data_IF_769947097921
#
_entry.id   IF_769947097921
#
_cell.length_a   1.000
_cell.length_b   1.000
_cell.length_c   1.000
_cell.angle_alpha   90.00
_cell.angle_beta   90.00
_cell.angle_gamma   90.00
#
_symmetry.space_group_name_H-M   'P 1'
#
loop_
_entity.id
_entity.type
_entity.pdbx_description
1 polymer ?
#
# COMPACT_ATOMS: atom_id res chain seq x y z
N UNK A 1 53.98 26.82 -71.65
CA UNK A 1 54.26 28.49 -70.90
C UNK A 1 52.81 28.25 -70.11
N UNK A 2 53.09 28.19 -68.62
CA UNK A 2 51.97 28.78 -67.63
C UNK A 2 50.71 27.34 -66.97
N UNK A 3 50.90 27.26 -65.57
CA UNK A 3 50.11 26.69 -65.12
C UNK A 3 48.52 26.53 -64.43
N UNK A 4 47.88 25.81 -63.87
CA UNK A 4 46.90 25.94 -62.75
C UNK A 4 45.78 25.82 -63.32
N UNK A 5 44.53 25.57 -62.68
CA UNK A 5 44.41 24.44 -61.58
C UNK A 5 42.56 24.29 -61.53
N UNK A 6 42.39 23.67 -61.38
CA UNK A 6 40.68 22.54 -60.64
C UNK A 6 39.36 23.49 -61.23
N UNK A 7 38.62 22.18 -61.30
CA UNK A 7 37.63 22.18 -60.05
C UNK A 7 36.69 20.87 -60.71
N UNK A 8 36.44 20.13 -59.81
CA UNK A 8 35.67 18.71 -59.74
C UNK A 8 34.31 18.88 -59.46
N UNK A 9 33.50 18.18 -60.43
CA UNK A 9 31.63 18.72 -60.24
C UNK A 9 31.23 17.63 -59.37
N UNK A 10 30.68 18.52 -58.06
CA UNK A 10 29.89 17.37 -57.20
C UNK A 10 28.50 16.63 -57.63
N UNK A 11 28.28 15.38 -57.66
CA UNK A 11 27.22 15.03 -57.58
C UNK A 11 26.43 14.23 -56.12
N UNK A 12 25.13 15.34 -55.82
CA UNK A 12 24.41 14.43 -54.59
C UNK A 12 23.96 13.45 -55.08
N UNK A 13 24.35 12.13 -54.13
CA UNK A 13 23.52 11.03 -54.13
C UNK A 13 22.89 10.67 -52.87
N UNK A 14 21.34 11.25 -52.63
CA UNK A 14 20.31 10.65 -51.72
C UNK A 14 19.96 9.65 -51.11
N UNK A 15 20.84 9.05 -49.73
CA UNK A 15 20.59 7.76 -49.80
C UNK A 15 19.53 7.67 -47.97
N UNK A 16 18.60 7.20 -48.54
CA UNK A 16 17.62 7.06 -47.59
C UNK A 16 18.13 5.97 -46.25
N UNK A 17 18.49 6.38 -45.48
CA UNK A 17 18.65 5.44 -43.78
C UNK A 17 17.49 5.15 -43.04
N UNK A 18 16.83 4.35 -43.38
CA UNK A 18 15.73 4.00 -42.38
C UNK A 18 16.41 3.45 -41.15
N UNK A 19 16.19 4.49 -40.78
CA UNK A 19 16.52 4.31 -39.26
C UNK A 19 15.26 4.14 -38.30
N UNK A 20 14.37 2.32 -38.08
CA UNK A 20 13.20 1.64 -37.62
C UNK A 20 14.16 2.27 -36.03
N UNK A 21 14.18 3.56 -35.02
CA UNK A 21 14.08 3.32 -33.82
C UNK A 21 13.24 2.38 -33.66
N UNK A 22 13.96 1.50 -32.79
CA UNK A 22 13.60 0.28 -32.05
C UNK A 22 12.91 0.94 -30.54
N UNK A 23 11.59 1.24 -30.73
CA UNK A 23 11.04 1.38 -29.57
C UNK A 23 11.13 0.55 -28.44
N UNK A 24 12.59 0.97 -27.44
CA UNK A 24 12.96 0.14 -26.37
C UNK A 24 11.28 -0.32 -25.75
N UNK A 25 11.00 -1.62 -25.65
CA UNK A 25 9.89 -1.88 -24.71
C UNK A 25 9.94 -1.77 -23.35
N UNK A 26 8.58 -1.05 -23.17
CA UNK A 26 8.91 -0.64 -21.89
C UNK A 26 9.28 -1.57 -20.68
N UNK A 27 10.38 -0.63 -19.64
CA UNK A 27 10.98 -1.28 -18.85
C UNK A 27 9.30 -1.54 -17.79
N UNK A 28 8.88 -1.98 -17.33
CA UNK A 28 7.49 -2.07 -16.67
C UNK A 28 6.70 -3.27 -17.02
N UNK A 29 5.63 -3.62 -15.27
CA UNK A 29 4.73 -4.73 -15.57
C UNK A 29 4.06 -4.92 -17.12
N UNK A 30 3.61 -5.94 -17.51
CA UNK A 30 2.92 -6.38 -18.88
C UNK A 30 1.31 -6.23 -18.88
N UNK A 31 1.26 -7.12 -17.15
CA UNK A 31 -0.18 -8.05 -17.19
C UNK A 31 0.33 -9.47 -17.08
N UNK A 32 1.90 -9.82 -17.44
CA UNK A 32 2.14 -11.09 -17.92
C UNK A 32 1.90 -11.89 -17.23
N UNK A 33 1.89 -13.82 -16.92
CA UNK A 33 1.60 -14.24 -15.49
C UNK A 33 2.70 -14.58 -14.96
N UNK A 34 2.92 -14.51 -13.71
CA UNK A 34 4.42 -14.32 -12.41
C UNK A 34 4.57 -13.27 -12.39
N UNK A 35 4.75 -12.06 -13.34
CA UNK A 35 5.87 -11.10 -13.74
C UNK A 35 5.87 -10.44 -12.34
N UNK A 36 4.75 -10.17 -11.07
CA UNK A 36 4.64 -9.88 -9.45
C UNK A 36 5.29 -10.99 -8.75
N UNK A 37 6.43 -10.46 -8.48
CA UNK A 37 7.12 -11.88 -7.10
C UNK A 37 6.88 -10.94 -5.97
N UNK A 38 6.28 -11.39 -5.04
CA UNK A 38 5.90 -10.96 -3.69
C UNK A 38 7.16 -10.87 -2.36
N UNK A 39 7.05 -10.35 -1.41
CA UNK A 39 7.72 -10.49 -0.27
C UNK A 39 7.18 -10.20 0.50
N UNK A 40 6.87 -10.72 1.45
CA UNK A 40 5.89 -10.16 2.53
C UNK A 40 6.91 -10.31 3.49
N UNK A 41 6.92 -8.64 4.38
CA UNK A 41 8.06 -8.49 5.50
C UNK A 41 7.47 -8.23 6.78
N UNK A 42 7.94 -9.24 7.58
CA UNK A 42 7.51 -9.24 8.95
C UNK A 42 6.15 -8.82 9.43
N UNK A 43 4.99 -10.02 8.36
CA UNK A 43 3.54 -10.00 8.39
C UNK A 43 3.21 -10.24 9.82
N UNK A 44 2.17 -9.15 10.66
CA UNK A 44 2.04 -9.21 11.89
C UNK A 44 0.14 -8.84 11.97
N UNK A 45 -0.71 -8.94 10.84
CA UNK A 45 -2.14 -8.89 10.56
C UNK A 45 -2.29 -9.45 9.50
N UNK A 46 -3.53 -9.61 9.37
CA UNK A 46 -4.32 -10.67 8.98
C UNK A 46 -4.28 -10.20 7.15
N UNK A 47 -4.54 -8.71 7.10
CA UNK A 47 -4.20 -8.09 5.30
C UNK A 47 -2.78 -8.24 4.65
N UNK A 48 -1.75 -9.07 5.40
CA UNK A 48 -0.69 -9.54 5.17
C UNK A 48 -0.89 -10.81 3.89
N UNK A 49 -1.77 -11.72 4.76
CA UNK A 49 -2.21 -12.91 4.33
C UNK A 49 -2.99 -12.50 3.28
N UNK A 50 -4.36 -11.55 3.20
CA UNK A 50 -5.12 -11.52 2.47
C UNK A 50 -5.07 -11.30 1.09
N UNK A 51 -4.03 -10.48 1.01
CA UNK A 51 -3.22 -9.68 -0.50
C UNK A 51 -3.33 -11.54 -1.47
N UNK A 52 -2.79 -12.36 -0.71
CA UNK A 52 -2.95 -14.33 -1.55
C UNK A 52 -4.42 -14.55 -1.16
N UNK A 53 -5.23 -13.80 -0.98
CA UNK A 53 -6.91 -14.92 -0.56
C UNK A 53 -6.96 -15.27 -1.63
N UNK A 54 -6.79 -14.85 -3.12
CA UNK A 54 -6.96 -15.75 -4.73
C UNK A 54 -5.59 -15.66 -5.61
N UNK A 55 -5.63 -16.71 -6.15
CA UNK A 55 -4.65 -16.70 -7.28
C UNK A 55 -4.76 -15.69 -8.72
N UNK A 56 -4.33 -14.28 -8.22
CA UNK A 56 -4.34 -13.83 -9.54
C UNK A 56 -2.86 -14.32 -10.15
N UNK A 57 -3.88 -14.24 -11.80
CA UNK A 57 -2.34 -14.70 -12.84
C UNK A 57 -0.88 -13.91 -13.19
N UNK A 58 -0.98 -12.54 -12.41
CA UNK A 58 -0.10 -11.88 -12.79
C UNK A 58 1.16 -12.47 -11.65
N UNK A 59 0.56 -12.97 -10.66
CA UNK A 59 1.50 -12.76 -9.21
C UNK A 59 1.99 -14.73 -9.26
N UNK A 60 3.69 -14.58 -9.22
CA UNK A 60 4.40 -15.69 -9.41
C UNK A 60 3.73 -16.53 -7.66
N UNK A 61 3.74 -17.90 -7.76
CA UNK A 61 3.47 -18.81 -7.01
C UNK A 61 4.56 -18.87 -5.87
N UNK A 62 5.67 -19.04 -6.00
CA UNK A 62 6.78 -18.59 -5.19
C UNK A 62 6.85 -17.09 -4.46
N UNK A 63 6.71 -17.17 -3.40
CA UNK A 63 6.40 -15.89 -2.58
C UNK A 63 7.51 -16.24 -1.04
N UNK A 64 8.03 -15.20 -0.82
CA UNK A 64 9.12 -14.98 -0.07
C UNK A 64 9.09 -14.12 1.17
N UNK A 65 9.15 -14.81 2.16
CA UNK A 65 8.76 -14.46 4.00
C UNK A 65 9.88 -13.87 4.77
N UNK A 66 9.82 -13.10 4.74
CA UNK A 66 11.04 -12.45 6.08
C UNK A 66 10.66 -11.95 7.21
N UNK A 67 10.85 -12.53 8.65
CA UNK A 67 10.33 -11.90 9.50
C UNK A 67 10.91 -12.51 10.68
N UNK A 68 10.97 -11.77 11.95
CA UNK A 68 11.55 -12.26 12.71
C UNK A 68 10.45 -13.75 13.65
N UNK A 69 11.29 -14.60 14.19
CA UNK A 69 10.67 -16.11 14.81
C UNK A 69 9.58 -15.53 15.59
N UNK A 70 8.51 -15.68 15.48
CA UNK A 70 7.58 -15.79 16.25
C UNK A 70 5.69 -16.47 16.48
N UNK A 71 5.00 -15.33 17.13
CA UNK A 71 3.89 -15.78 16.95
C UNK A 71 3.26 -14.79 15.22
N UNK A 72 3.60 -14.14 15.28
CA UNK A 72 3.08 -12.94 14.03
C UNK A 72 3.48 -13.55 12.93
N UNK A 73 4.17 -14.41 12.39
CA UNK A 73 5.01 -14.94 11.12
C UNK A 73 4.23 -16.61 11.00
N UNK A 74 4.29 -17.11 12.51
CA UNK A 74 3.55 -18.40 12.09
C UNK A 74 1.52 -18.32 11.61
N UNK A 75 1.35 -17.14 12.72
CA UNK A 75 -0.17 -16.90 12.12
C UNK A 75 -0.59 -16.18 10.75
N UNK A 76 0.36 -16.07 9.72
CA UNK A 76 0.36 -15.53 8.75
C UNK A 76 0.22 -17.21 7.92
N UNK A 77 1.16 -17.67 7.96
CA UNK A 77 1.46 -19.09 7.67
C UNK A 77 0.63 -19.91 7.86
N UNK A 78 0.16 -19.82 8.84
CA UNK A 78 -1.52 -21.01 8.71
C UNK A 78 -2.12 -20.07 7.88
N UNK A 79 -2.65 -19.05 8.00
CA UNK A 79 -3.76 -18.66 6.94
C UNK A 79 -3.38 -19.09 5.72
N UNK A 80 -2.21 -18.87 4.90
CA UNK A 80 -2.12 -19.15 3.62
C UNK A 80 -1.94 -20.52 3.39
N UNK A 81 -1.73 -21.35 4.77
CA UNK A 81 -1.68 -22.71 4.09
C UNK A 81 -3.64 -22.90 4.03
N UNK A 82 -4.38 -22.36 5.26
CA UNK A 82 -5.76 -22.34 5.05
C UNK A 82 -6.11 -21.99 3.61
N UNK A 83 -5.64 -21.18 2.96
CA UNK A 83 -5.74 -20.43 1.50
C UNK A 83 -5.33 -21.98 0.48
N UNK A 84 -4.38 -22.82 0.99
CA UNK A 84 -3.98 -23.65 0.01
C UNK A 84 -4.65 -25.16 -0.10
N UNK A 85 -5.32 -25.37 1.04
CA UNK A 85 -6.11 -26.53 1.49
C UNK A 85 -7.83 -26.33 1.76
N UNK A 86 -8.09 -25.63 1.49
CA UNK A 86 -9.75 -24.84 1.64
C UNK A 86 -10.25 -26.13 0.09
N UNK A 87 -11.52 -25.83 0.51
CA UNK A 87 -12.22 -27.31 -0.90
C UNK A 87 -12.35 -26.08 -1.77
N UNK A 88 -12.76 -25.01 -1.92
CA UNK A 88 -13.24 -24.31 -2.77
C UNK A 88 -11.74 -23.40 -3.41
N UNK A 89 -11.46 -23.11 -4.71
CA UNK A 89 -10.70 -22.96 -5.20
C UNK A 89 -9.76 -22.54 -4.42
N UNK A 90 -8.82 -23.52 -4.15
CA UNK A 90 -7.49 -23.72 -3.21
C UNK A 90 -6.26 -22.69 -4.44
N UNK A 91 -5.70 -22.13 -3.30
CA UNK A 91 -4.51 -21.44 -3.49
C UNK A 91 -3.33 -22.52 -3.69
N UNK A 92 -2.10 -21.95 -4.12
CA UNK A 92 -0.78 -22.85 -4.56
C UNK A 92 0.52 -22.27 -4.11
N UNK A 93 0.28 -21.29 -3.40
CA UNK A 93 1.36 -20.22 -2.63
C UNK A 93 2.51 -21.38 -2.10
N UNK A 94 3.99 -20.63 -2.98
CA UNK A 94 4.69 -21.60 -2.02
C UNK A 94 5.62 -20.59 -1.58
N UNK A 95 5.68 -20.70 -0.17
CA UNK A 95 5.78 -19.82 1.12
C UNK A 95 7.42 -19.82 1.17
N UNK A 96 8.18 -19.17 0.77
CA UNK A 96 9.56 -19.62 0.78
C UNK A 96 10.24 -18.48 1.95
N UNK A 97 10.27 -19.30 3.13
CA UNK A 97 10.20 -18.02 4.53
C UNK A 97 11.91 -18.18 4.69
N UNK A 98 12.12 -17.03 5.66
CA UNK A 98 13.57 -16.60 5.94
C UNK A 98 13.01 -15.87 7.63
N UNK A 99 13.36 -16.59 8.48
CA UNK A 99 12.79 -16.04 9.78
C UNK A 99 14.61 -16.29 10.83
N UNK A 100 14.27 -14.61 10.93
CA UNK A 100 16.13 -14.72 11.93
C UNK A 100 15.51 -13.19 12.22
N UNK A 101 17.04 -12.31 13.09
CA UNK A 101 16.98 -11.22 13.53
C UNK A 101 17.42 -10.63 12.68
N UNK A 102 18.08 -10.78 11.40
CA UNK A 102 18.88 -10.14 10.49
C UNK A 102 17.28 -10.22 8.84
N UNK A 103 16.45 -10.32 9.30
CA UNK A 103 15.37 -10.16 8.57
C UNK A 103 15.33 -9.25 7.47
N UNK A 104 15.16 -8.35 7.66
CA UNK A 104 15.31 -6.86 6.76
C UNK A 104 16.21 -6.54 6.13
N UNK A 105 17.35 -7.27 6.57
CA UNK A 105 19.53 -7.03 6.01
C UNK A 105 19.02 -7.82 4.98
N UNK A 106 18.21 -9.28 5.00
CA UNK A 106 18.82 -10.09 4.33
C UNK A 106 17.56 -10.37 3.21
N UNK A 107 16.39 -9.86 3.46
CA UNK A 107 15.68 -9.51 1.95
C UNK A 107 16.15 -8.17 1.69
N UNK A 108 16.80 -7.18 1.90
CA UNK A 108 17.25 -5.84 1.21
C UNK A 108 18.63 -6.74 0.53
N UNK A 109 19.56 -7.42 1.07
CA UNK A 109 20.51 -8.51 0.24
C UNK A 109 20.24 -9.21 -0.56
N UNK A 110 18.78 -9.79 -0.30
CA UNK A 110 18.70 -11.12 -1.92
C UNK A 110 17.87 -10.78 -2.73
N UNK A 111 17.23 -9.54 -2.29
CA UNK A 111 15.95 -8.94 -3.50
C UNK A 111 14.95 -9.60 -4.16
N UNK A 112 14.83 -11.14 -3.86
CA UNK A 112 13.76 -11.87 -4.53
C UNK A 112 12.53 -11.66 -5.34
N UNK A 113 12.16 -10.52 -5.12
CA UNK A 113 10.88 -9.82 -5.25
C UNK A 113 10.95 -8.44 -5.38
N UNK A 114 9.59 -8.24 -5.91
CA UNK A 114 9.62 -6.84 -6.80
C UNK A 114 8.48 -6.20 -6.60
N UNK A 115 7.59 -6.76 -5.40
CA UNK A 115 6.56 -5.73 -4.71
C UNK A 115 6.34 -6.44 -3.47
N UNK A 116 6.93 -5.68 -2.18
CA UNK A 116 6.47 -5.89 -0.88
C UNK A 116 5.68 -5.49 -0.42
N UNK A 117 4.88 -6.70 0.61
CA UNK A 117 3.22 -6.56 0.84
C UNK A 117 3.74 -6.16 2.42
N UNK A 118 2.98 -4.89 3.37
CA UNK A 118 3.55 -4.66 4.40
C UNK A 118 2.01 -4.68 5.31
N UNK A 119 1.86 -6.08 5.78
CA UNK A 119 0.74 -5.73 7.26
C UNK A 119 0.92 -6.48 8.67
N UNK A 120 1.50 -5.45 10.15
CA UNK A 120 1.46 -5.93 11.03
C UNK A 120 2.07 -4.54 11.59
N UNK A 121 3.37 -4.72 12.20
CA UNK A 121 3.66 -3.63 13.42
C UNK A 121 4.08 -1.85 12.55
N UNK A 122 2.84 -1.38 12.90
CA UNK A 122 2.61 0.17 12.41
C UNK A 122 4.14 0.99 12.68
N UNK A 123 4.60 1.17 13.86
CA UNK A 123 5.61 1.94 14.73
C UNK A 123 6.85 1.25 13.69
N UNK A 124 7.13 -0.05 13.27
CA UNK A 124 8.13 -0.05 12.32
C UNK A 124 8.07 -0.02 10.76
N UNK A 125 6.47 0.08 9.92
CA UNK A 125 6.38 -0.33 9.00
C UNK A 125 6.95 1.00 8.20
N UNK A 126 7.07 2.56 8.36
CA UNK A 126 7.17 3.25 7.42
C UNK A 126 9.04 3.59 7.20
N UNK A 127 9.80 2.88 8.51
CA UNK A 127 10.92 2.92 7.58
C UNK A 127 11.67 1.31 6.51
N UNK A 128 10.41 0.23 7.23
CA UNK A 128 10.53 -0.81 6.02
C UNK A 128 10.32 -0.35 4.88
N UNK A 129 9.28 0.38 4.63
CA UNK A 129 8.45 1.33 3.54
C UNK A 129 9.54 1.82 3.07
N UNK A 130 10.98 2.93 3.35
CA UNK A 130 11.77 3.45 2.92
C UNK A 130 12.90 3.03 2.31
N UNK A 131 13.32 1.75 2.95
CA UNK A 131 14.41 0.75 2.80
C UNK A 131 14.12 -0.09 1.59
N UNK A 132 12.74 -0.53 1.08
CA UNK A 132 11.97 -1.35 0.51
C UNK A 132 12.08 -0.70 -0.99
N UNK A 133 12.01 0.84 -1.00
CA UNK A 133 11.85 1.62 -2.14
C UNK A 133 13.21 2.00 -2.60
N UNK A 134 14.12 2.38 -1.33
CA UNK A 134 15.53 2.64 -1.93
C UNK A 134 15.94 1.24 -2.43
N UNK A 135 15.59 0.04 -2.14
CA UNK A 135 16.25 -0.77 -2.73
C UNK A 135 15.33 -1.40 -4.31
N UNK A 136 14.81 -0.43 -4.53
CA UNK A 136 13.86 -0.52 -6.05
C UNK A 136 12.57 -1.61 -6.30
N UNK A 137 12.24 -1.75 -4.77
CA UNK A 137 10.69 -2.75 -4.66
C UNK A 137 9.72 -1.95 -4.68
N UNK A 138 8.83 -2.12 -5.45
CA UNK A 138 7.25 -1.48 -4.80
C UNK A 138 6.55 -2.25 -3.80
N UNK A 139 6.04 -1.30 -3.35
CA UNK A 139 5.11 -1.71 -1.85
C UNK A 139 3.71 -0.97 -1.87
N UNK A 140 3.16 -2.38 -1.32
CA UNK A 140 1.39 -2.45 -0.88
C UNK A 140 1.52 -2.59 0.61
N UNK A 141 1.01 -1.22 0.95
CA UNK A 141 1.05 -1.36 2.72
C UNK A 141 -0.08 -1.44 2.86
N UNK A 142 -0.76 -1.94 4.51
CA UNK A 142 -1.76 -1.61 4.62
C UNK A 142 -1.95 -0.62 5.91
N UNK A 143 -2.86 -0.04 6.14
CA UNK A 143 -3.05 1.49 6.99
C UNK A 143 -2.54 1.21 8.23
N UNK A 144 -2.11 2.39 8.88
CA UNK A 144 -1.71 3.50 8.46
C UNK A 144 -0.47 3.43 8.27
N UNK A 145 0.25 3.83 7.10
CA UNK A 145 1.75 4.36 6.80
C UNK A 145 2.45 5.14 7.46
N UNK A 146 1.59 6.04 8.35
CA UNK A 146 2.59 6.78 9.23
C UNK A 146 1.67 6.88 10.54
N UNK A 147 1.95 6.81 11.95
CA UNK A 147 1.48 6.90 12.80
C UNK A 147 1.59 8.04 14.02
N UNK A 148 2.34 8.93 13.74
CA UNK A 148 3.06 9.97 14.22
C UNK A 148 3.11 11.61 13.00
N UNK A 149 3.55 12.69 13.18
CA UNK A 149 4.41 13.45 12.54
C UNK A 149 5.87 13.07 11.89
N UNK A 150 6.42 12.63 13.03
CA UNK A 150 7.71 11.97 12.43
C UNK A 150 7.84 10.95 11.20
N UNK A 151 6.95 10.04 11.31
CA UNK A 151 6.70 9.11 10.77
C UNK A 151 6.26 9.86 9.24
N UNK A 152 5.49 10.84 9.36
CA UNK A 152 4.63 11.25 8.30
C UNK A 152 5.61 12.07 7.67
N UNK A 153 6.78 12.65 8.02
CA UNK A 153 7.80 13.59 7.16
C UNK A 153 8.53 12.22 6.91
N UNK A 154 8.90 10.99 7.16
CA UNK A 154 9.32 10.37 6.56
C UNK A 154 8.43 9.43 5.56
N UNK A 155 7.53 9.19 5.20
CA UNK A 155 6.57 9.21 4.12
C UNK A 155 6.35 10.01 3.19
N UNK A 156 6.44 11.34 3.23
CA UNK A 156 6.88 12.24 2.19
C UNK A 156 8.31 11.60 1.85
N UNK A 157 9.58 11.59 2.24
CA UNK A 157 10.82 11.00 1.47
C UNK A 157 10.43 9.95 0.85
N UNK A 158 9.77 8.70 1.46
CA UNK A 158 9.04 7.78 0.97
C UNK A 158 8.29 7.81 -0.71
N UNK A 159 7.32 8.44 -0.34
CA UNK A 159 6.93 9.28 -1.96
C UNK A 159 7.59 10.13 -3.01
N UNK A 160 8.95 10.42 -2.65
CA UNK A 160 9.28 10.97 -3.32
C UNK A 160 10.83 10.35 -4.33
N UNK A 161 11.55 9.38 -2.95
CA UNK A 161 12.00 8.17 -3.52
C UNK A 161 11.38 7.34 -4.68
N UNK A 162 10.14 6.62 -4.34
CA UNK A 162 8.92 5.89 -5.32
C UNK A 162 8.89 7.15 -6.45
N UNK A 163 8.67 7.94 -6.72
CA UNK A 163 8.52 9.15 -7.96
C UNK A 163 10.07 9.03 -8.43
N UNK A 164 11.06 9.20 -7.88
CA UNK A 164 12.66 9.08 -8.47
C UNK A 164 12.88 7.79 -8.93
N UNK A 165 12.46 6.68 -8.79
CA UNK A 165 13.44 5.79 -9.22
C UNK A 165 11.66 5.02 -10.13
N UNK A 166 10.24 5.77 -10.29
CA UNK A 166 9.45 5.16 -10.90
C UNK A 166 9.18 3.61 -10.57
N UNK A 167 8.24 3.76 -9.10
CA UNK A 167 8.35 2.84 -8.52
C UNK A 167 6.48 3.01 -7.93
N UNK A 168 6.15 2.29 -7.32
CA UNK A 168 4.83 2.49 -6.71
C UNK A 168 4.82 2.51 -4.91
N UNK A 169 4.60 3.63 -4.54
CA UNK A 169 3.90 3.26 -2.81
C UNK A 169 2.55 3.16 -3.00
N UNK A 170 1.69 2.10 -2.10
CA UNK A 170 -0.02 2.72 -2.27
C UNK A 170 -0.46 1.78 -0.87
N UNK A 171 -1.24 2.35 -0.53
CA UNK A 171 -1.71 1.42 0.83
C UNK A 171 -3.27 1.13 0.28
N UNK A 172 -4.08 0.42 1.36
CA UNK A 172 -5.17 -0.30 1.05
C UNK A 172 -6.59 0.33 1.78
N UNK A 173 -7.08 0.94 0.89
CA UNK A 173 -8.60 1.91 1.28
C UNK A 173 -9.68 0.87 0.90
N UNK A 174 -9.73 -0.06 1.75
CA UNK A 174 -10.77 -1.12 1.70
C UNK A 174 -12.47 -0.71 1.41
N UNK A 175 -12.59 0.48 2.18
CA UNK A 175 -14.20 1.01 2.50
C UNK A 175 -14.29 1.84 0.80
N UNK A 176 -13.22 1.99 -0.12
CA UNK A 176 -13.82 2.49 -1.44
C UNK A 176 -14.45 1.42 -2.10
N UNK A 177 -14.57 0.24 -1.63
CA UNK A 177 -15.43 -0.31 -2.62
C UNK A 177 -16.76 -1.22 -1.83
N UNK A 178 -16.91 -0.77 -0.99
CA UNK A 178 -17.95 -0.89 0.11
C UNK A 178 -19.69 -0.75 -0.53
N UNK A 179 -20.55 -0.88 -1.03
CA UNK A 179 -21.35 -0.34 -1.73
C UNK A 179 -21.98 0.74 -1.04
N UNK A 180 -22.85 0.87 -0.01
CA UNK A 180 -22.96 1.88 0.49
C UNK A 180 -21.82 3.47 0.25
N UNK A 181 -21.20 3.26 0.18
CA UNK A 181 -19.61 4.10 0.13
C UNK A 181 -19.57 4.62 -1.34
N UNK A 182 -19.91 3.75 -2.20
CA UNK A 182 -19.80 3.91 -3.76
C UNK A 182 -21.12 4.43 -4.08
N UNK A 183 -22.43 4.15 -3.37
CA UNK A 183 -23.65 5.05 -3.93
C UNK A 183 -23.35 6.68 -3.11
N UNK A 184 -23.08 6.50 -2.01
CA UNK A 184 -22.87 8.05 -1.47
C UNK A 184 -21.88 8.73 -2.10
N UNK A 185 -20.97 8.58 -2.79
CA UNK A 185 -19.82 8.96 -4.08
C UNK A 185 -20.82 9.21 -4.88
N UNK A 186 -21.61 8.83 -5.90
CA UNK A 186 -22.02 8.49 -6.80
C UNK A 186 -23.63 9.75 -7.14
N UNK A 187 -24.20 9.43 -5.96
CA UNK A 187 -25.17 10.17 -5.30
C UNK A 187 -24.84 11.55 -5.37
N UNK A 188 -23.50 11.95 -4.80
CA UNK A 188 -23.08 13.61 -4.19
C UNK A 188 -22.52 14.22 -5.11
N UNK A 189 -22.62 13.38 -6.47
CA UNK A 189 -22.42 14.30 -7.87
C UNK A 189 -23.40 14.30 -8.46
N UNK A 190 -24.85 13.94 -7.87
CA UNK A 190 -25.77 14.59 -8.64
C UNK A 190 -26.78 15.53 -8.15
N UNK A 191 -26.25 16.91 -8.96
CA UNK A 191 -26.84 18.17 -8.46
C UNK A 191 -28.45 18.60 -8.43
N UNK A 192 -29.16 17.54 -8.75
CA UNK A 192 -31.08 17.34 -9.23
C UNK A 192 -30.75 16.52 -7.69
N UNK A 193 -30.13 15.63 -6.82
CA UNK A 193 -30.23 14.99 -5.92
C UNK A 193 -29.38 15.46 -4.55
N UNK A 194 -28.16 15.93 -4.92
CA UNK A 194 -27.76 16.43 -3.50
C UNK A 194 -27.39 17.68 -3.62
N UNK A 195 -27.68 18.60 -4.37
CA UNK A 195 -26.98 20.05 -4.33
C UNK A 195 -25.83 20.31 -4.47
N UNK A 196 -25.21 21.09 -3.75
CA UNK A 196 -23.63 21.76 -3.74
C UNK A 196 -23.62 21.13 -2.40
N UNK A 197 -22.36 20.79 -2.16
CA UNK A 197 -21.62 20.25 -0.77
C UNK A 197 -21.37 21.72 -0.05
N UNK A 198 -22.30 21.88 1.06
CA UNK A 198 -21.96 22.68 2.05
C UNK A 198 -20.67 22.52 2.89
N UNK A 199 -20.32 24.12 3.45
CA UNK A 199 -19.08 24.08 4.02
C UNK A 199 -19.30 23.34 6.00
N UNK A 200 -20.67 23.95 6.02
CA UNK A 200 -20.79 23.47 7.25
C UNK A 200 -19.98 24.51 8.40
N UNK A 201 -20.24 24.16 9.65
CA UNK A 201 -19.08 25.12 10.72
C UNK A 201 -18.50 23.98 11.97
N UNK A 202 -17.47 24.57 12.63
CA UNK A 202 -16.92 23.85 13.68
C UNK A 202 -18.07 23.31 14.40
N UNK A 203 -19.31 23.91 14.71
CA UNK A 203 -19.98 23.31 15.52
C UNK A 203 -21.31 22.38 14.90
N UNK A 204 -21.29 22.67 13.58
CA UNK A 204 -22.69 21.61 12.98
C UNK A 204 -21.48 21.53 11.72
N UNK A 205 -20.79 20.42 11.32
CA UNK A 205 -19.55 19.48 10.29
C UNK A 205 -20.86 19.53 9.49
N UNK A 206 -20.60 19.79 8.13
CA UNK A 206 -20.92 19.26 6.95
C UNK A 206 -21.36 18.03 6.39
N UNK A 207 -20.19 17.31 7.02
CA UNK A 207 -19.38 15.90 7.04
C UNK A 207 -19.37 15.46 7.75
N UNK A 208 -20.18 14.24 8.41
CA UNK A 208 -19.60 13.65 9.91
C UNK A 208 -19.64 12.10 9.65
N UNK A 209 -18.56 11.26 9.97
CA UNK A 209 -18.30 9.71 9.99
C UNK A 209 -17.79 9.09 11.20
N UNK A 210 -18.82 8.49 11.91
CA UNK A 210 -18.33 8.07 13.19
C UNK A 210 -18.42 6.87 12.99
N UNK A 211 -17.62 6.30 13.90
CA UNK A 211 -17.38 4.50 14.02
C UNK A 211 -17.42 3.95 15.67
N UNK A 212 -17.62 3.12 15.71
CA UNK A 212 -17.28 1.80 16.91
C UNK A 212 -16.81 0.61 16.03
N UNK A 213 -15.55 0.31 16.42
CA UNK A 213 -15.05 -0.78 16.63
C UNK A 213 -14.99 -1.44 17.61
N UNK A 214 -15.02 -2.96 17.54
CA UNK A 214 -14.44 -4.05 18.74
C UNK A 214 -13.46 -4.64 18.93
N UNK A 215 -12.49 -4.80 19.95
CA UNK A 215 -11.06 -5.17 20.04
C UNK A 215 -11.26 -6.65 19.75
N UNK A 216 -12.30 -7.75 20.50
CA UNK A 216 -12.57 -8.58 20.67
C UNK A 216 -14.03 -8.97 19.40
N UNK A 217 -13.78 -10.39 18.41
CA UNK A 217 -14.25 -10.73 17.67
C UNK A 217 -14.59 -12.03 17.74
N UNK A 218 -15.97 -12.78 16.95
CA UNK A 218 -15.61 -14.67 16.88
C UNK A 218 -15.79 -14.55 15.09
N UNK A 219 -14.99 -15.04 14.69
CA UNK A 219 -14.94 -15.67 13.08
C UNK A 219 -14.81 -17.14 13.00
N UNK A 220 -16.35 -17.49 12.73
CA UNK A 220 -16.33 -18.98 12.26
C UNK A 220 -15.93 -19.32 13.71
N UNK A 221 -17.31 -18.74 14.83
CA UNK A 221 -17.05 -19.42 16.25
C UNK A 221 -15.56 -19.48 17.20
N UNK A 222 -14.67 -18.61 16.61
CA UNK A 222 -13.46 -18.92 16.78
C UNK A 222 -13.24 -17.42 17.38
N UNK A 223 -12.24 -17.04 18.48
CA UNK A 223 -11.47 -15.73 18.51
C UNK A 223 -10.92 -15.21 17.42
N UNK A 224 -10.72 -14.10 17.26
CA UNK A 224 -9.87 -13.24 16.22
C UNK A 224 -8.80 -12.88 17.34
N UNK A 225 -7.32 -13.52 17.60
CA UNK A 225 -6.40 -13.30 18.51
C UNK A 225 -6.10 -12.28 17.90
N UNK A 226 -5.37 -11.34 18.68
CA UNK A 226 -4.53 -10.21 17.96
C UNK A 226 -3.34 -10.23 19.16
N UNK A 227 -2.21 -9.61 18.42
CA UNK A 227 -0.55 -9.29 19.18
C UNK A 227 -0.91 -8.76 20.16
N UNK A 228 0.19 -8.79 21.06
CA UNK A 228 0.43 -8.00 22.20
C UNK A 228 0.28 -6.53 22.21
N UNK A 229 1.18 -6.30 21.17
CA UNK A 229 1.86 -5.54 20.65
C UNK A 229 0.95 -4.70 19.63
N UNK A 230 -0.64 -4.69 19.63
CA UNK A 230 -1.46 -4.03 19.14
C UNK A 230 -2.20 -3.24 20.09
N UNK A 231 -2.02 -3.80 21.59
CA UNK A 231 -2.79 -2.60 22.61
C UNK A 231 -1.45 -1.95 23.11
N UNK A 232 -0.41 -1.98 22.34
CA UNK A 232 0.73 -1.14 22.37
C UNK A 232 0.71 0.36 21.54
N UNK A 233 0.35 1.46 21.97
CA UNK A 233 -0.02 2.53 21.13
C UNK A 233 1.19 2.62 20.13
N UNK A 234 2.46 2.64 20.97
CA UNK A 234 3.64 2.87 20.16
C UNK A 234 3.99 2.31 19.19
N UNK A 235 3.07 0.97 18.78
CA UNK A 235 3.68 -0.18 17.59
C UNK A 235 2.22 -0.47 17.29
N UNK A 236 1.04 -0.08 17.45
CA UNK A 236 0.21 -0.26 16.91
C UNK A 236 -0.41 1.22 15.86
N UNK A 237 -0.06 2.37 16.26
CA UNK A 237 -0.59 3.36 16.79
C UNK A 237 -1.83 3.71 17.39
N UNK A 238 -2.21 4.80 17.65
CA UNK A 238 -3.23 5.32 18.29
C UNK A 238 -4.39 5.53 17.68
N UNK A 239 -5.98 5.37 18.16
CA UNK A 239 -7.05 4.88 17.61
C UNK A 239 -6.84 6.28 16.73
N UNK A 240 -6.91 7.19 16.70
CA UNK A 240 -6.79 8.86 16.51
C UNK A 240 -5.85 8.78 14.66
N UNK A 241 -5.34 7.86 14.82
CA UNK A 241 -4.22 7.59 13.47
C UNK A 241 -4.38 6.34 12.91
N UNK A 242 -5.29 5.50 13.46
CA UNK A 242 -5.56 4.05 12.85
C UNK A 242 -6.47 4.32 11.84
N UNK A 243 -7.42 3.77 12.63
CA UNK A 243 -8.87 2.97 11.84
C UNK A 243 -9.33 4.68 10.84
N UNK A 244 -9.48 5.92 11.69
CA UNK A 244 -9.15 7.18 11.23
C UNK A 244 -8.89 7.13 9.77
N UNK A 245 -7.62 6.54 9.43
CA UNK A 245 -7.33 6.44 8.11
C UNK A 245 -8.71 6.36 6.96
N UNK A 246 -9.19 5.31 7.39
CA UNK A 246 -10.72 5.25 6.24
C UNK A 246 -11.28 6.40 6.59
N UNK A 247 -11.29 6.98 7.32
CA UNK A 247 -12.71 7.96 7.83
C UNK A 247 -12.26 9.17 7.09
N UNK A 248 -10.91 9.56 6.92
CA UNK A 248 -10.55 10.83 6.65
C UNK A 248 -10.61 10.35 4.80
N UNK A 249 -10.09 9.33 4.33
CA UNK A 249 -10.11 9.03 2.95
C UNK A 249 -11.37 8.88 2.69
N UNK A 250 -12.41 8.49 3.44
CA UNK A 250 -13.76 8.24 2.82
C UNK A 250 -14.68 10.24 2.17
N UNK A 251 -14.16 11.00 3.15
CA UNK A 251 -13.71 12.23 3.28
C UNK A 251 -13.95 12.72 2.16
N UNK A 252 -12.62 12.80 1.43
CA UNK A 252 -11.56 13.08 0.51
C UNK A 252 -12.46 12.20 -1.30
N UNK A 253 -12.68 11.11 -0.61
CA UNK A 253 -13.02 10.31 -2.05
C UNK A 253 -14.63 10.21 -2.26
N UNK A 254 -15.54 10.67 -1.05
CA UNK A 254 -16.90 10.77 -1.36
C UNK A 254 -17.20 11.81 -2.15
N UNK A 255 -16.63 13.50 -1.18
CA UNK A 255 -17.05 14.28 -1.16
C UNK A 255 -16.02 15.73 -2.80
N UNK A 256 -15.15 14.79 -2.67
CA UNK A 256 -14.47 15.46 -3.85
C UNK A 256 -13.60 14.59 -4.87
N UNK A 257 -14.85 14.01 -5.27
CA UNK A 257 -13.86 12.68 -6.22
C UNK A 257 -13.11 13.44 -7.16
N UNK A 258 -11.94 12.61 -7.57
CA UNK A 258 -10.52 13.09 -8.60
C UNK A 258 -10.21 14.53 -8.34
N UNK A 259 -10.50 15.13 -7.23
CA UNK A 259 -9.78 16.30 -6.65
C UNK A 259 -8.79 16.82 -6.08
N UNK A 260 -7.70 16.58 -6.38
CA UNK A 260 -6.38 17.16 -5.80
C UNK A 260 -6.40 17.84 -4.33
N UNK A 261 -5.82 16.99 -3.41
CA UNK A 261 -6.11 17.46 -2.10
C UNK A 261 -4.25 18.07 -1.70
N UNK A 262 -4.37 19.14 -1.88
CA UNK A 262 -3.15 19.85 -1.10
C UNK A 262 -3.26 20.01 0.28
N UNK A 263 -2.35 19.13 1.13
CA UNK A 263 -2.25 18.93 2.37
C UNK A 263 -1.98 20.30 2.94
N UNK A 264 -0.97 21.03 2.55
CA UNK A 264 -0.51 22.44 3.15
C UNK A 264 -1.68 23.18 3.14
N UNK A 265 -2.66 23.42 1.88
CA UNK A 265 -3.35 24.45 1.87
C UNK A 265 -4.72 24.29 1.90
N UNK A 266 -4.93 23.06 1.81
CA UNK A 266 -6.46 22.54 1.84
C UNK A 266 -6.79 21.83 3.55
N UNK A 267 -5.91 21.75 4.07
CA UNK A 267 -6.40 21.23 5.19
C UNK A 267 -6.08 21.86 6.24
N UNK A 268 -7.10 22.87 7.47
CA UNK A 268 -6.41 23.01 8.51
C UNK A 268 -7.03 22.43 9.61
N UNK A 269 -6.82 21.92 10.95
CA UNK A 269 -7.18 21.33 12.03
C UNK A 269 -7.72 21.98 12.85
N UNK A 270 -8.79 21.31 12.78
CA UNK A 270 -9.65 22.75 14.09
C UNK A 270 -9.55 21.94 15.49
N UNK A 271 -9.84 20.57 15.92
CA UNK A 271 -10.08 20.14 16.87
C UNK A 271 -9.64 18.89 16.74
N UNK A 272 -8.92 18.20 17.92
CA UNK A 272 -8.47 16.92 18.42
C UNK A 272 -9.03 16.17 19.64
N UNK A 273 -9.27 15.10 19.55
CA UNK A 273 -9.59 14.93 21.27
C UNK A 273 -9.27 13.17 20.94
N UNK A 274 -8.49 12.41 22.03
CA UNK A 274 -8.17 11.14 22.27
C UNK A 274 -8.50 10.49 23.92
N UNK A 275 -9.01 9.65 23.86
CA UNK A 275 -9.31 9.07 25.44
C UNK A 275 -8.91 7.14 25.24
N UNK A 276 -9.00 6.34 26.16
CA UNK A 276 -8.57 5.47 26.74
C UNK A 276 -9.92 4.12 26.60
N UNK A 277 -9.61 3.27 26.29
CA UNK A 277 -10.82 1.63 26.64
C UNK A 277 -9.63 1.12 27.70
N UNK A 278 -10.30 0.87 29.16
CA UNK A 278 -9.71 -0.19 29.87
C UNK A 278 -10.08 -1.36 29.39
N UNK A 279 -8.82 -2.25 29.57
CA UNK A 279 -9.00 -3.52 29.21
C UNK A 279 -8.60 -4.08 30.81
N UNK A 280 -9.14 -5.43 30.79
CA UNK A 280 -9.26 -6.22 32.57
C UNK A 280 -7.94 -6.78 32.25
N UNK A 281 -7.95 -8.01 32.96
CA UNK A 281 -6.38 -8.84 32.85
C UNK A 281 -7.41 -10.60 32.37
N UNK A 282 -8.97 -10.19 32.02
CA UNK A 282 -9.68 -11.17 31.77
C UNK A 282 -9.44 -10.71 30.21
N UNK A 283 -10.49 -10.02 29.76
CA UNK A 283 -10.03 -9.37 28.51
C UNK A 283 -8.88 -9.97 27.96
N UNK A 284 -7.33 -9.32 28.42
CA UNK A 284 -6.35 -9.09 27.67
C UNK A 284 -5.75 -10.46 27.42
N UNK A 285 -6.69 -11.68 27.90
CA UNK A 285 -6.18 -12.74 28.08
C UNK A 285 -6.70 -13.73 26.40
#
# INVERSE_FOLDING_TARGET
MKNYLLFSMAALLVGASCNTKQEKAAEGFTGAPGEVKLITLDPGHFHAALVQKVSYPQVSKDVYVYAPTGFDVNEHLKRIEGFNTRAENPTQWNEIVYTGSDYLEKMLAEKKGNVMIQAGNNGKKTEYIKKTLEAGINVLSDKPMAINSQNFKLLEECFDIAKQKNIMLYDIMTERNEITTMLQRELSTIPAIYGEQLKGSPEEPAIVKESVHHLFKLVDNKPLTRPVWYFDVTQQGEGIVDVTTHLVDLVQWEAFPEQIIDYKNDIELLDANRWTTSISPEEFK
#
